data_IF_785739121396
#
_entry.id   IF_785739121396
#
_cell.length_a   1.000
_cell.length_b   1.000
_cell.length_c   1.000
_cell.angle_alpha   90.00
_cell.angle_beta   90.00
_cell.angle_gamma   90.00
#
_symmetry.space_group_name_H-M   'P 1'
#
loop_
_entity.id
_entity.type
_entity.pdbx_description
1 polymer ?
#
# COMPACT_ATOMS: atom_id res chain seq x y z
N UNK A 1 46.54 0.06 33.95
CA UNK A 1 45.67 -1.25 34.34
C UNK A 1 44.74 -0.90 33.30
N UNK A 2 45.02 -1.69 32.38
CA UNK A 2 43.94 -1.70 30.83
C UNK A 2 43.43 -2.83 31.12
N UNK A 3 42.02 -2.90 31.15
CA UNK A 3 41.10 -3.50 30.87
C UNK A 3 40.09 -3.84 29.42
N UNK A 4 41.21 -4.36 28.20
CA UNK A 4 40.88 -5.34 27.57
C UNK A 4 39.21 -6.13 27.51
N UNK A 5 38.31 -5.49 27.02
CA UNK A 5 36.97 -5.71 26.79
C UNK A 5 37.06 -6.87 25.51
N UNK A 6 37.49 -8.35 25.79
CA UNK A 6 37.27 -9.66 24.45
C UNK A 6 35.77 -9.91 24.47
N UNK A 7 35.21 -8.79 23.46
CA UNK A 7 33.84 -9.61 22.73
C UNK A 7 34.47 -10.53 21.78
N UNK A 8 33.82 -11.54 22.09
CA UNK A 8 34.02 -13.18 21.21
C UNK A 8 32.78 -12.65 20.15
N UNK A 9 33.33 -12.29 19.35
CA UNK A 9 32.75 -12.38 17.61
C UNK A 9 33.05 -13.59 17.51
N UNK A 10 31.48 -14.47 17.07
CA UNK A 10 30.81 -15.79 17.12
C UNK A 10 31.44 -15.70 15.58
N UNK A 11 32.66 -16.23 14.69
CA UNK A 11 32.52 -16.43 13.52
C UNK A 11 31.46 -17.10 12.78
N UNK A 12 30.85 -16.53 11.78
CA UNK A 12 29.45 -17.05 10.84
C UNK A 12 30.05 -18.25 10.13
N UNK A 13 31.40 -18.85 10.00
CA UNK A 13 32.49 -19.98 9.58
C UNK A 13 31.74 -21.09 10.47
N UNK A 14 31.68 -20.72 11.88
CA UNK A 14 31.53 -22.19 12.97
C UNK A 14 30.36 -22.54 13.05
N UNK A 15 29.58 -21.76 12.36
CA UNK A 15 28.11 -22.27 12.56
C UNK A 15 27.41 -22.69 10.93
N UNK A 16 28.28 -23.10 10.11
CA UNK A 16 28.13 -23.53 9.26
C UNK A 16 27.30 -25.06 9.07
N UNK A 17 27.82 -25.59 9.85
CA UNK A 17 27.24 -27.19 10.41
C UNK A 17 25.97 -27.34 10.79
N UNK A 18 25.46 -26.09 11.15
CA UNK A 18 24.05 -25.34 12.15
C UNK A 18 23.44 -24.00 11.41
N UNK A 19 22.39 -25.11 10.65
CA UNK A 19 21.55 -23.81 10.03
C UNK A 19 21.22 -23.20 10.28
N UNK A 20 20.34 -23.87 11.34
CA UNK A 20 19.15 -22.91 12.53
C UNK A 20 19.81 -21.80 12.92
N UNK A 21 20.72 -21.50 13.80
CA UNK A 21 21.98 -20.97 14.68
C UNK A 21 22.00 -20.00 13.45
N UNK A 22 23.12 -20.26 12.70
CA UNK A 22 23.24 -19.26 11.46
C UNK A 22 22.22 -18.18 11.13
N UNK A 23 21.22 -19.19 11.19
CA UNK A 23 19.76 -18.25 10.52
C UNK A 23 19.22 -17.55 11.69
N UNK A 24 19.59 -17.74 12.89
CA UNK A 24 19.50 -16.89 14.38
C UNK A 24 19.94 -15.66 14.45
N UNK A 25 21.34 -15.83 13.85
CA UNK A 25 22.87 -15.41 14.50
C UNK A 25 22.74 -14.09 12.95
N UNK A 26 22.16 -14.67 11.58
CA UNK A 26 22.05 -13.34 10.63
C UNK A 26 21.04 -12.41 10.92
N UNK A 27 19.40 -12.93 11.63
CA UNK A 27 18.70 -12.42 11.80
C UNK A 27 19.11 -11.09 12.84
N UNK A 28 19.69 -11.65 13.77
CA UNK A 28 20.57 -10.61 14.89
C UNK A 28 21.07 -9.24 14.61
N UNK A 29 22.21 -10.13 13.66
CA UNK A 29 22.85 -9.11 12.83
C UNK A 29 22.10 -7.67 11.87
N UNK A 30 21.19 -8.74 10.92
CA UNK A 30 20.27 -7.86 10.10
C UNK A 30 19.46 -6.53 11.32
N UNK A 31 18.87 -7.20 12.10
CA UNK A 31 18.52 -6.73 13.37
C UNK A 31 19.48 -4.98 13.49
N UNK A 32 20.12 -5.60 13.99
CA UNK A 32 21.77 -4.77 14.50
C UNK A 32 22.12 -3.46 13.92
N UNK A 33 22.11 -4.08 12.45
CA UNK A 33 22.09 -3.31 11.35
C UNK A 33 21.43 -2.14 10.98
N UNK A 34 20.04 -2.59 11.03
CA UNK A 34 18.34 -1.96 10.94
C UNK A 34 18.70 -1.08 11.99
N UNK A 35 19.24 -0.95 13.38
CA UNK A 35 19.01 -0.39 14.51
C UNK A 35 20.19 0.34 14.73
N UNK A 36 21.45 0.21 13.91
CA UNK A 36 22.94 0.64 14.40
C UNK A 36 23.69 1.68 13.45
N UNK A 37 23.13 1.68 12.22
CA UNK A 37 23.75 2.67 11.26
C UNK A 37 22.64 3.16 10.46
N UNK A 38 21.72 3.93 10.80
CA UNK A 38 21.51 4.99 9.88
C UNK A 38 22.07 6.37 10.90
N UNK A 39 22.88 7.35 10.47
CA UNK A 39 23.27 8.65 11.07
C UNK A 39 21.63 9.34 11.37
N UNK A 40 21.52 9.94 12.93
CA UNK A 40 20.43 10.48 13.18
C UNK A 40 20.90 11.65 12.59
N UNK A 41 21.13 12.25 11.67
CA UNK A 41 20.68 13.32 11.18
C UNK A 41 19.17 13.62 10.88
N UNK A 42 19.01 15.12 11.35
CA UNK A 42 17.45 15.26 11.33
C UNK A 42 16.57 15.13 9.94
N UNK A 43 16.34 13.76 9.83
CA UNK A 43 15.89 13.27 8.27
C UNK A 43 14.30 12.66 8.92
N UNK A 44 13.91 13.46 8.87
CA UNK A 44 11.93 13.40 9.20
C UNK A 44 11.80 12.09 9.25
N UNK A 45 10.51 11.14 9.70
CA UNK A 45 9.72 10.45 9.76
C UNK A 45 9.87 10.23 7.90
N UNK A 46 9.86 9.10 7.36
CA UNK A 46 10.03 8.14 6.22
C UNK A 46 8.59 7.89 6.01
N UNK A 47 7.89 8.86 5.28
CA UNK A 47 6.32 7.85 4.53
C UNK A 47 6.26 6.78 3.11
N UNK A 48 5.76 5.82 3.25
CA UNK A 48 6.27 4.30 2.31
C UNK A 48 4.58 4.76 1.69
N UNK A 49 4.53 4.70 0.42
CA UNK A 49 2.91 4.41 -0.56
C UNK A 49 3.04 3.55 -1.47
N UNK A 50 1.96 2.91 -1.79
CA UNK A 50 2.09 2.48 -3.05
C UNK A 50 1.21 3.36 -3.91
N UNK A 51 2.38 4.29 -5.45
CA UNK A 51 1.53 4.56 -6.27
C UNK A 51 1.07 3.69 -7.39
N UNK A 52 -0.30 4.21 -7.99
CA UNK A 52 -1.13 3.60 -8.82
C UNK A 52 -1.35 4.78 -9.69
N UNK A 53 -2.37 3.90 -11.06
CA UNK A 53 -2.64 4.94 -12.05
C UNK A 53 -4.16 4.74 -11.90
N UNK A 54 -5.13 5.66 -11.72
CA UNK A 54 -6.52 5.61 -12.48
C UNK A 54 -6.85 6.77 -12.92
N UNK A 55 -7.68 7.09 -14.18
CA UNK A 55 -8.09 7.73 -15.66
C UNK A 55 -6.92 8.68 -15.89
N UNK A 56 -5.59 8.29 -16.27
CA UNK A 56 -4.81 8.89 -16.36
C UNK A 56 -3.69 9.69 -15.15
N UNK A 57 -4.06 9.63 -13.92
CA UNK A 57 -3.71 10.71 -12.92
C UNK A 57 -2.85 9.61 -11.95
N UNK A 58 -2.08 10.17 -11.08
CA UNK A 58 -0.97 8.95 -10.84
C UNK A 58 -1.59 9.22 -9.05
N UNK A 59 -1.79 8.58 -7.87
CA UNK A 59 -1.98 8.75 -6.74
C UNK A 59 -1.02 7.76 -5.81
N UNK A 60 -1.30 8.59 -4.35
CA UNK A 60 -0.30 7.76 -3.48
C UNK A 60 -1.35 6.77 -2.72
N UNK A 61 -1.40 5.42 -1.82
CA UNK A 61 -2.01 5.44 -0.91
C UNK A 61 -0.79 4.73 0.39
N UNK A 62 -1.24 5.17 1.75
CA UNK A 62 -0.66 4.73 2.33
C UNK A 62 -0.32 3.16 2.48
N UNK A 63 1.12 2.67 2.90
CA UNK A 63 1.25 1.20 2.32
C UNK A 63 0.42 0.30 3.82
N UNK A 64 0.38 1.43 4.94
CA UNK A 64 -0.35 1.30 6.29
C UNK A 64 -2.06 0.33 5.52
N UNK A 65 -2.59 1.04 5.33
CA UNK A 65 -4.10 0.99 4.29
C UNK A 65 -4.11 0.43 3.06
N UNK A 66 -2.86 -0.25 2.63
CA UNK A 66 -2.56 -1.51 2.02
C UNK A 66 -2.05 -2.77 2.47
N UNK A 67 -3.09 -3.92 2.94
CA UNK A 67 -2.51 -5.13 2.98
C UNK A 67 -2.00 -5.72 1.42
N UNK A 68 -2.66 -5.85 0.29
CA UNK A 68 -1.90 -6.68 -0.81
C UNK A 68 -2.33 -5.65 -1.97
N UNK A 69 -1.24 -6.53 -3.05
CA UNK A 69 -1.90 -5.46 -4.59
C UNK A 69 -1.62 -7.15 -5.29
N UNK A 70 -2.71 -7.12 -6.03
CA UNK A 70 -3.20 -8.32 -6.94
C UNK A 70 -3.08 -8.22 -8.60
N UNK A 71 -2.94 -9.62 -9.77
CA UNK A 71 -3.12 -8.95 -11.12
C UNK A 71 -4.94 -9.08 -10.46
N UNK A 72 -5.63 -8.76 -11.43
CA UNK A 72 -7.28 -8.86 -11.94
C UNK A 72 -7.74 -10.22 -11.89
N UNK A 73 -8.31 -10.44 -11.27
CA UNK A 73 -8.74 -12.06 -10.86
C UNK A 73 -9.56 -12.41 -11.93
N UNK A 74 -9.35 -13.84 -12.53
CA UNK A 74 -9.95 -14.65 -13.80
C UNK A 74 -11.64 -14.69 -13.96
N UNK A 75 -11.95 -15.04 -12.31
CA UNK A 75 -13.06 -15.03 -12.29
C UNK A 75 -13.82 -14.25 -11.00
N UNK A 76 -14.69 -13.36 -10.98
CA UNK A 76 -15.45 -12.74 -10.53
C UNK A 76 -16.68 -13.48 -10.39
N UNK A 77 -17.55 -13.34 -9.49
CA UNK A 77 -19.09 -13.67 -9.72
C UNK A 77 -19.50 -12.46 -8.81
N UNK A 78 -20.68 -12.13 -9.93
CA UNK A 78 -21.73 -10.81 -9.88
C UNK A 78 -22.52 -11.21 -8.77
N UNK A 79 -22.32 -10.09 -8.33
CA UNK A 79 -23.65 -9.91 -7.20
C UNK A 79 -25.40 -9.32 -7.81
N UNK A 80 -26.14 -9.71 -7.62
CA UNK A 80 -27.52 -9.16 -8.10
C UNK A 80 -27.97 -7.86 -7.17
N UNK A 81 -28.44 -7.07 -7.89
CA UNK A 81 -28.76 -5.83 -7.29
C UNK A 81 -27.54 -4.98 -6.25
N UNK A 82 -26.53 -5.49 -6.67
CA UNK A 82 -25.15 -4.67 -6.11
C UNK A 82 -25.35 -3.76 -7.31
N UNK A 83 -24.39 -2.28 -6.96
CA UNK A 83 -24.50 -0.95 -7.88
C UNK A 83 -23.54 -1.16 -8.68
N UNK A 84 -23.27 -0.30 -10.18
CA UNK A 84 -22.66 -0.60 -10.92
C UNK A 84 -21.42 -0.79 -10.91
N UNK A 85 -20.57 0.16 -9.74
CA UNK A 85 -19.21 -0.01 -9.38
C UNK A 85 -19.19 -1.52 -8.78
N UNK A 86 -19.96 -2.28 -7.83
CA UNK A 86 -19.12 -3.60 -7.27
C UNK A 86 -19.54 -4.58 -8.55
N UNK A 87 -18.09 -4.52 -9.00
CA UNK A 87 -17.84 -6.21 -9.54
C UNK A 87 -18.24 -7.53 -9.46
N UNK A 88 -18.26 -8.05 -7.90
CA UNK A 88 -18.61 -8.92 -7.63
C UNK A 88 -17.91 -9.38 -6.46
N UNK A 89 -17.54 -10.85 -6.49
CA UNK A 89 -16.78 -11.50 -5.71
C UNK A 89 -15.70 -12.38 -6.39
N UNK A 90 -14.63 -12.09 -5.93
CA UNK A 90 -13.64 -13.52 -6.35
C UNK A 90 -13.01 -13.87 -5.07
N UNK A 91 -12.70 -15.28 -5.34
CA UNK A 91 -11.96 -16.05 -4.32
C UNK A 91 -10.18 -15.36 -4.64
N UNK A 92 -9.91 -15.14 -3.28
CA UNK A 92 -8.38 -14.98 -2.89
C UNK A 92 -7.97 -15.18 -1.82
N UNK A 93 -6.91 -16.66 -2.12
CA UNK A 93 -6.51 -17.59 -1.37
C UNK A 93 -7.34 -18.25 -0.25
N UNK A 94 -8.72 -18.83 -0.84
CA UNK A 94 -9.71 -19.58 -0.20
C UNK A 94 -10.45 -18.15 0.96
N UNK A 95 -10.22 -17.09 0.93
CA UNK A 95 -10.98 -15.75 1.10
C UNK A 95 -11.85 -15.32 0.09
N UNK A 96 -13.38 -14.94 0.36
CA UNK A 96 -14.31 -14.00 -0.55
C UNK A 96 -13.97 -12.51 -0.30
N UNK A 97 -13.18 -12.30 -1.25
CA UNK A 97 -13.31 -10.58 -1.61
C UNK A 97 -13.98 -9.76 -2.53
N UNK A 98 -14.67 -8.77 -2.04
CA UNK A 98 -15.89 -8.14 -2.72
C UNK A 98 -14.57 -7.03 -3.63
N UNK A 99 -14.88 -7.17 -5.04
CA UNK A 99 -14.20 -6.62 -6.07
C UNK A 99 -15.06 -5.20 -6.15
N UNK A 100 -14.28 -3.95 -6.34
CA UNK A 100 -14.72 -2.93 -6.34
C UNK A 100 -14.38 -2.26 -7.58
N UNK A 101 -14.56 -1.05 -8.36
CA UNK A 101 -14.11 -0.45 -9.75
C UNK A 101 -14.01 1.03 -8.80
N UNK A 102 -13.10 1.42 -8.43
CA UNK A 102 -12.43 2.69 -7.60
C UNK A 102 -12.84 4.14 -8.67
N UNK A 103 -12.67 3.26 -9.62
CA UNK A 103 -12.81 4.68 -10.95
C UNK A 103 -14.41 4.87 -10.89
N UNK A 104 -15.13 4.03 -11.23
CA UNK A 104 -16.88 3.79 -11.22
C UNK A 104 -16.87 4.49 -9.63
N UNK A 105 -16.43 4.12 -8.71
CA UNK A 105 -16.94 4.27 -7.42
C UNK A 105 -17.49 6.03 -7.59
N UNK A 106 -15.77 6.58 -7.91
CA UNK A 106 -15.69 7.99 -8.00
C UNK A 106 -16.23 8.93 -9.02
N UNK A 107 -17.25 8.04 -9.73
CA UNK A 107 -18.26 8.67 -10.64
C UNK A 107 -16.95 8.87 -11.90
N UNK A 108 -15.87 8.51 -12.53
CA UNK A 108 -15.20 9.45 -13.47
C UNK A 108 -15.26 7.91 -14.45
N UNK A 109 -16.26 7.23 -14.65
CA UNK A 109 -16.40 5.99 -15.92
C UNK A 109 -15.91 4.38 -14.66
N UNK A 110 -15.88 3.80 -16.16
CA UNK A 110 -15.89 2.38 -15.76
C UNK A 110 -14.46 2.02 -16.00
N UNK A 111 -12.97 1.47 -15.00
CA UNK A 111 -11.63 0.97 -15.28
C UNK A 111 -12.15 -0.16 -16.23
N UNK A 112 -11.35 0.52 -17.46
CA UNK A 112 -10.69 -0.45 -18.82
C UNK A 112 -10.26 -2.05 -17.83
N UNK A 113 -10.67 -3.00 -17.91
CA UNK A 113 -10.03 -4.42 -17.75
C UNK A 113 -9.15 -4.23 -18.77
N UNK A 114 -7.61 -4.97 -18.49
CA UNK A 114 -6.21 -5.00 -18.80
C UNK A 114 -5.13 -5.46 -18.33
N UNK A 115 -3.87 -5.74 -19.20
CA UNK A 115 -2.81 -6.54 -18.80
C UNK A 115 -2.31 -5.68 -17.37
N UNK A 116 -2.52 -4.82 -17.25
CA UNK A 116 -2.28 -3.49 -16.37
C UNK A 116 -3.13 -3.34 -15.69
N UNK A 117 -4.09 -3.81 -15.46
CA UNK A 117 -5.15 -4.21 -13.97
C UNK A 117 -4.97 -4.44 -13.01
N UNK A 118 -4.61 -4.01 -11.71
CA UNK A 118 -3.97 -4.55 -10.43
C UNK A 118 -5.34 -4.11 -9.46
N UNK A 119 -5.16 -4.82 -8.58
CA UNK A 119 -5.92 -4.64 -7.11
C UNK A 119 -5.69 -4.43 -6.04
N UNK A 120 -5.74 -3.30 -5.69
CA UNK A 120 -5.91 -2.53 -4.14
C UNK A 120 -6.00 -3.09 -3.40
N UNK A 121 -5.67 -3.93 -2.94
CA UNK A 121 -6.69 -4.65 -1.33
C UNK A 121 -6.72 -3.47 -0.21
N UNK A 122 -7.26 -3.43 0.35
CA UNK A 122 -8.01 -2.60 1.95
C UNK A 122 -6.97 -3.64 3.40
N UNK A 123 -6.52 -2.75 3.36
CA UNK A 123 -5.95 -3.21 4.77
C UNK A 123 -6.95 -2.68 6.04
N UNK A 124 -7.85 -3.01 6.07
CA UNK A 124 -9.11 -2.54 6.91
C UNK A 124 -9.90 -3.98 7.71
N UNK A 125 -9.65 -3.93 9.03
CA UNK A 125 -10.43 -5.23 10.03
C UNK A 125 -11.70 -5.53 9.51
N UNK A 126 -12.86 -4.33 9.38
CA UNK A 126 -14.25 -5.24 9.03
C UNK A 126 -14.47 -4.71 7.55
N UNK A 127 -14.19 -3.90 6.70
CA UNK A 127 -13.95 -4.12 5.47
C UNK A 127 -13.40 -4.62 4.76
N UNK A 128 -13.35 -5.66 4.16
CA UNK A 128 -12.19 -6.10 3.41
C UNK A 128 -12.55 -6.03 2.04
N UNK A 129 -11.91 -5.78 1.08
CA UNK A 129 -11.98 -4.58 -0.42
C UNK A 129 -11.16 -5.14 -1.21
N UNK A 130 -11.19 -5.26 -2.14
CA UNK A 130 -10.05 -5.49 -3.59
C UNK A 130 -11.13 -3.88 -4.69
N UNK A 131 -10.04 -2.96 -4.36
CA UNK A 131 -10.05 -1.78 -5.18
C UNK A 131 -9.35 -1.88 -6.91
N UNK A 132 -10.01 -2.57 -7.96
CA UNK A 132 -9.67 -2.34 -9.26
C UNK A 132 -9.15 -0.63 -9.30
N UNK A 133 -7.93 -0.70 -9.77
CA UNK A 133 -7.26 0.71 -10.51
C UNK A 133 -6.59 0.12 -11.92
N UNK A 134 -6.30 1.25 -12.61
CA UNK A 134 -5.76 0.83 -13.91
C UNK A 134 -4.35 0.12 -13.82
N UNK A 135 -3.22 0.50 -13.03
CA UNK A 135 -2.13 -0.20 -13.02
C UNK A 135 -1.62 0.48 -11.25
N UNK A 136 -0.47 -0.13 -11.17
CA UNK A 136 0.16 -0.16 -9.46
C UNK A 136 2.08 0.46 -10.52
N UNK A 137 2.32 1.32 -9.53
CA UNK A 137 3.31 1.62 -10.19
C UNK A 137 4.41 1.52 -8.66
N UNK A 138 4.43 0.86 -8.23
CA UNK A 138 5.21 0.31 -7.31
C UNK A 138 5.31 1.21 -5.71
N UNK A 139 6.30 0.84 -4.81
CA UNK A 139 6.34 1.77 -3.73
C UNK A 139 7.27 2.95 -3.94
N UNK A 140 6.40 3.82 -3.47
CA UNK A 140 7.27 5.16 -3.30
C UNK A 140 7.70 5.51 -1.77
N UNK A 141 8.71 6.43 -1.42
CA UNK A 141 9.11 6.94 -0.55
C UNK A 141 9.81 8.24 -0.44
N UNK A 142 8.82 9.43 0.62
CA UNK A 142 9.02 10.61 0.25
C UNK A 142 9.42 10.91 1.84
N UNK A 143 10.21 11.86 2.41
CA UNK A 143 10.18 12.28 3.09
C UNK A 143 8.45 13.00 3.86
N UNK A 144 8.37 12.78 5.10
CA UNK A 144 7.41 13.60 5.70
C UNK A 144 7.78 15.12 5.78
N UNK A 145 8.62 16.14 5.35
CA UNK A 145 8.67 16.92 5.26
C UNK A 145 8.32 17.62 3.74
N UNK A 146 7.66 16.86 2.74
CA UNK A 146 7.09 16.60 1.51
C UNK A 146 5.73 16.87 1.18
N UNK A 147 5.40 16.49 2.56
CA UNK A 147 4.08 16.22 2.25
C UNK A 147 3.43 17.37 2.54
N UNK A 148 1.62 17.83 2.27
CA UNK A 148 0.88 19.23 2.01
C UNK A 148 -0.26 18.45 2.31
N UNK A 149 -0.69 18.98 3.45
CA UNK A 149 -2.57 18.83 3.91
C UNK A 149 -3.29 19.17 2.46
N UNK A 150 -2.79 20.26 1.79
CA UNK A 150 -3.56 20.97 0.88
C UNK A 150 -3.26 20.13 -0.20
N UNK A 151 -4.71 19.48 -0.66
CA UNK A 151 -4.44 18.53 -2.28
C UNK A 151 -5.12 19.09 -3.29
N UNK A 152 -4.44 18.67 -4.21
CA UNK A 152 -4.31 19.25 -5.46
C UNK A 152 -5.70 19.08 -6.12
N UNK A 153 -6.33 20.07 -6.98
CA UNK A 153 -7.44 19.53 -7.65
C UNK A 153 -7.19 18.43 -8.71
N UNK A 154 -8.29 17.08 -8.55
CA UNK A 154 -8.00 16.34 -9.56
C UNK A 154 -8.86 15.97 -10.30
N UNK A 155 -9.38 15.40 -11.75
CA UNK A 155 -9.86 15.39 -12.77
C UNK A 155 -10.37 14.69 -12.11
N UNK A 156 -10.29 13.25 -11.46
CA UNK A 156 -11.34 12.11 -10.86
C UNK A 156 -11.24 12.74 -9.89
N UNK A 157 -13.11 12.75 -9.26
CA UNK A 157 -13.78 13.47 -8.29
C UNK A 157 -13.38 12.40 -7.09
N UNK A 158 -12.36 13.11 -6.61
CA UNK A 158 -11.70 11.80 -5.16
C UNK A 158 -11.64 13.40 -3.81
N UNK A 159 -11.65 14.40 -3.74
CA UNK A 159 -10.88 15.74 -3.14
C UNK A 159 -12.01 14.92 -1.81
N UNK A 160 -12.74 14.52 -1.73
CA UNK A 160 -13.20 14.06 -0.31
C UNK A 160 -12.53 13.02 0.51
N UNK A 161 -11.80 12.64 -0.03
CA UNK A 161 -11.20 11.24 0.31
C UNK A 161 -9.45 11.44 0.51
N UNK A 162 -9.39 12.56 -0.27
CA UNK A 162 -7.77 12.72 -0.25
C UNK A 162 -7.00 13.83 0.91
N UNK A 163 -5.83 13.25 1.46
CA UNK A 163 -5.42 13.11 2.77
C UNK A 163 -4.27 14.24 2.35
N UNK A 164 -4.41 14.43 1.62
CA UNK A 164 -3.23 15.50 0.92
C UNK A 164 -2.18 15.35 -0.19
N UNK A 165 -1.18 16.08 -0.27
CA UNK A 165 0.03 15.64 -1.43
C UNK A 165 1.20 15.67 -1.21
N UNK A 166 2.20 14.71 -1.18
CA UNK A 166 3.42 14.85 -1.35
C UNK A 166 4.17 15.56 -2.81
N UNK A 167 4.91 16.88 -2.39
CA UNK A 167 5.51 17.81 -3.45
C UNK A 167 7.18 16.82 -3.64
N UNK A 168 7.67 16.40 -4.84
CA UNK A 168 9.11 16.45 -5.23
C UNK A 168 8.90 16.94 -6.82
N UNK A 169 10.41 17.38 -6.63
CA UNK A 169 10.78 18.03 -8.13
C UNK A 169 9.50 18.41 -9.16
N UNK A 170 9.06 19.22 -8.56
CA UNK A 170 7.85 19.80 -9.49
C UNK A 170 6.60 18.72 -9.86
N UNK A 171 6.31 17.99 -9.54
CA UNK A 171 5.46 16.60 -9.14
C UNK A 171 5.00 16.95 -8.35
N UNK A 172 3.24 16.92 -8.06
CA UNK A 172 2.31 16.41 -7.42
C UNK A 172 2.12 15.04 -7.10
N UNK A 173 1.56 14.90 -5.80
CA UNK A 173 1.94 12.97 -5.66
C UNK A 173 0.44 13.12 -4.78
N UNK A 174 -1.22 13.01 -5.11
CA UNK A 174 -2.06 13.21 -4.51
C UNK A 174 -2.24 12.21 -3.42
N UNK A 175 -2.58 12.06 -2.47
CA UNK A 175 -2.45 10.49 -1.43
C UNK A 175 -4.15 10.75 -1.04
N UNK A 176 -4.57 9.22 -1.40
CA UNK A 176 -5.79 9.03 -1.32
C UNK A 176 -5.81 8.01 -0.19
N UNK A 177 -7.13 8.48 0.76
CA UNK A 177 -7.08 8.14 1.71
C UNK A 177 -8.03 6.63 1.90
N UNK A 178 -7.13 5.51 1.84
CA UNK A 178 -8.42 4.18 1.49
C UNK A 178 -9.49 3.83 2.85
N UNK A 179 -8.83 4.14 3.96
CA UNK A 179 -9.42 4.21 5.30
C UNK A 179 -10.80 4.94 5.23
N UNK A 180 -10.23 6.51 4.81
CA UNK A 180 -11.98 7.12 5.03
C UNK A 180 -12.56 6.69 3.55
N UNK A 181 -12.22 6.58 2.59
CA UNK A 181 -13.52 5.77 1.42
C UNK A 181 -13.70 4.49 1.81
N UNK A 182 -13.21 3.62 2.44
CA UNK A 182 -14.08 2.24 2.33
C UNK A 182 -15.08 2.54 3.84
N UNK A 183 -14.82 3.90 4.98
CA UNK A 183 -15.65 3.51 5.72
C UNK A 183 -16.84 4.91 5.02
N UNK A 184 -16.69 5.56 4.74
CA UNK A 184 -17.80 6.15 3.80
C UNK A 184 -19.13 5.78 3.54
N UNK A 185 -19.94 6.45 3.85
CA UNK A 185 -21.74 6.09 4.20
C UNK A 185 -22.33 5.44 2.49
N UNK A 186 -21.52 6.19 1.50
CA UNK A 186 -21.64 6.18 0.00
C UNK A 186 -20.84 4.82 -0.34
N UNK A 187 -19.56 4.58 0.35
CA UNK A 187 -19.07 3.05 0.19
C UNK A 187 -19.93 2.20 0.68
N UNK A 188 -20.46 1.75 2.00
CA UNK A 188 -20.86 1.32 2.73
C UNK A 188 -22.38 1.07 1.88
N UNK A 189 -23.29 1.68 1.07
CA UNK A 189 -24.25 1.66 0.49
C UNK A 189 -23.83 1.00 -0.47
N UNK A 190 -23.64 -0.45 -0.68
CA UNK A 190 -23.02 -1.16 -1.91
C UNK A 190 -24.34 -1.62 -2.72
N UNK A 191 -25.14 -2.30 -2.12
CA UNK A 191 -26.39 -2.51 -2.50
C UNK A 191 -27.67 -1.19 -3.25
N UNK A 192 -27.90 -1.45 -4.35
CA UNK A 192 -28.97 -0.36 -5.10
C UNK A 192 -30.29 -0.97 -4.82
#
# INVERSE_FOLDING_TARGET
>A
MTSTVSGTETSLRSLRDRPFELLKELEKRSRAVTVGNAPQTSAGREWVGVAFRMGGETFLVAREETREVLGYPAVVTRIPGAKGWVKGLANVRGQLLPMLDLRQFLGSGATASGRNTRVVVVNHREIPAGLMVDEVLGFRRFAEAEFNAEAPPTVIRCDSYLAGAFRRGGEVWPVLSLKSLVESQSFLQAAS
#
